data_IF_524511740272
#
_entry.id   IF_524511740272
#
_cell.length_a   1.000
_cell.length_b   1.000
_cell.length_c   1.000
_cell.angle_alpha   90.00
_cell.angle_beta   90.00
_cell.angle_gamma   90.00
#
_symmetry.space_group_name_H-M   'P 1'
#
loop_
_entity.id
_entity.type
_entity.pdbx_description
1 polymer ?
#
# COMPACT_ATOMS: atom_id res chain seq x y z
N UNK A 1 -13.81 13.81 -14.16
CA UNK A 1 -14.08 13.55 -12.46
C UNK A 1 -12.31 12.81 -11.98
N UNK A 2 -12.22 13.41 -11.16
CA UNK A 2 -10.84 12.58 -10.95
C UNK A 2 -11.26 11.85 -9.68
N UNK A 3 -10.82 10.58 -9.79
CA UNK A 3 -11.05 9.23 -8.70
C UNK A 3 -10.17 8.79 -8.24
N UNK A 4 -10.12 8.65 -7.11
CA UNK A 4 -8.84 8.09 -5.95
C UNK A 4 -8.77 6.64 -6.16
N UNK A 5 -7.78 6.47 -6.51
CA UNK A 5 -7.53 4.62 -6.51
C UNK A 5 -7.14 4.36 -5.15
N UNK A 6 -7.61 3.43 -4.01
CA UNK A 6 -7.74 3.13 -3.15
C UNK A 6 -6.25 2.44 -2.89
N UNK A 7 -5.67 1.94 -3.96
CA UNK A 7 -4.43 1.04 -3.91
C UNK A 7 -3.51 1.42 -3.61
N UNK A 8 -3.46 2.83 -4.20
CA UNK A 8 -2.35 3.99 -3.98
C UNK A 8 -2.21 4.13 -2.92
N UNK A 9 -3.30 4.87 -2.07
CA UNK A 9 -3.16 4.66 0.01
C UNK A 9 -2.01 3.18 0.46
N UNK A 10 -2.59 2.43 -0.01
CA UNK A 10 -1.67 1.07 -0.09
C UNK A 10 -0.40 0.96 0.18
N UNK A 11 0.15 1.76 -1.46
CA UNK A 11 1.16 1.69 -2.06
C UNK A 11 2.03 2.91 -1.53
N UNK A 12 1.23 3.81 -0.88
CA UNK A 12 2.09 5.04 -0.12
C UNK A 12 2.48 4.35 1.42
N UNK A 13 1.81 3.37 1.59
CA UNK A 13 2.98 2.91 3.15
C UNK A 13 3.56 2.00 3.18
N UNK A 14 4.09 1.37 1.68
CA UNK A 14 5.65 0.74 1.33
C UNK A 14 6.33 1.50 0.59
N UNK A 15 6.23 3.16 -0.14
CA UNK A 15 6.64 3.66 -1.08
C UNK A 15 6.87 5.09 -0.45
N UNK A 16 5.97 5.33 0.33
CA UNK A 16 5.70 7.12 0.69
C UNK A 16 7.22 7.34 0.77
N UNK A 17 8.34 6.43 1.22
CA UNK A 17 9.26 7.60 2.39
C UNK A 17 10.48 7.49 0.85
N UNK A 18 10.04 6.99 -0.24
CA UNK A 18 11.23 6.80 -1.02
C UNK A 18 10.99 8.38 -1.87
N UNK A 19 10.05 8.59 -1.76
CA UNK A 19 9.27 10.23 -2.97
C UNK A 19 9.78 10.98 -1.80
N UNK A 20 10.23 12.06 -2.74
CA UNK A 20 10.47 13.83 -1.77
C UNK A 20 9.45 14.09 -1.33
N UNK A 21 9.99 14.60 -0.41
CA UNK A 21 9.20 15.40 0.72
C UNK A 21 7.68 16.17 -0.07
N UNK A 22 7.65 16.88 -0.86
CA UNK A 22 6.93 17.71 -1.48
C UNK A 22 5.98 16.84 -2.39
N UNK A 23 6.24 15.59 -2.91
CA UNK A 23 5.24 14.67 -3.49
C UNK A 23 4.74 13.66 -2.68
N UNK A 24 5.16 13.59 -1.39
CA UNK A 24 4.67 12.77 -0.01
C UNK A 24 3.71 13.31 0.39
N UNK A 25 4.07 14.46 0.42
CA UNK A 25 3.09 15.59 1.30
C UNK A 25 1.51 15.50 1.00
N UNK A 26 1.97 16.07 -0.81
CA UNK A 26 0.93 16.53 -1.68
C UNK A 26 -0.33 14.76 -1.52
N UNK A 27 0.53 13.49 -1.90
CA UNK A 27 -0.19 12.44 -1.84
C UNK A 27 -1.03 11.88 -0.19
N UNK A 28 0.09 12.57 0.53
CA UNK A 28 -1.02 12.44 2.15
C UNK A 28 -1.95 13.35 2.20
N UNK A 29 -1.82 14.60 1.51
CA UNK A 29 -2.59 15.75 1.54
C UNK A 29 -4.26 15.26 1.09
N UNK A 30 -3.90 14.48 -0.40
CA UNK A 30 -5.21 14.08 -0.98
C UNK A 30 -5.67 12.46 -0.63
N UNK A 31 -4.99 11.70 0.01
CA UNK A 31 -5.00 10.34 0.08
C UNK A 31 -5.58 10.13 1.33
N UNK A 32 -4.82 10.56 2.39
CA UNK A 32 -4.99 10.72 3.97
C UNK A 32 -5.85 11.55 4.18
N UNK A 33 -5.62 12.92 4.01
CA UNK A 33 -6.21 13.78 4.92
C UNK A 33 -7.52 14.17 4.25
N UNK A 34 -8.13 13.52 3.03
CA UNK A 34 -8.71 14.09 2.15
C UNK A 34 -9.38 15.69 1.31
N UNK A 35 -8.29 16.42 1.41
CA UNK A 35 -8.22 17.28 0.56
C UNK A 35 -8.10 17.43 -0.86
N UNK A 36 -9.25 18.53 -1.13
CA UNK A 36 -9.25 18.59 -2.67
C UNK A 36 -8.23 19.46 -2.89
N UNK A 37 -8.45 19.09 -4.71
CA UNK A 37 -7.11 19.62 -5.40
C UNK A 37 -6.73 20.99 -5.14
N UNK A 38 -8.06 21.92 -4.87
CA UNK A 38 -8.41 23.37 -4.61
C UNK A 38 -7.41 23.34 -3.75
N UNK A 39 -7.85 22.94 -2.55
CA UNK A 39 -6.89 22.86 -1.10
C UNK A 39 -5.95 22.58 -0.98
N UNK A 40 -5.14 21.81 -1.51
CA UNK A 40 -4.17 21.48 -1.83
C UNK A 40 -3.52 22.64 -2.65
N UNK A 41 -3.76 23.02 -3.76
CA UNK A 41 -2.99 23.92 -4.51
C UNK A 41 -3.02 25.01 -3.75
N UNK A 42 -4.14 25.95 -2.96
CA UNK A 42 -3.79 26.59 -2.03
C UNK A 42 -2.61 26.86 -1.01
N UNK A 43 -2.15 25.53 -0.59
CA UNK A 43 -1.75 25.30 0.70
C UNK A 43 -0.31 25.27 -0.21
N UNK A 44 0.05 24.63 -1.16
CA UNK A 44 1.70 24.95 -2.05
C UNK A 44 1.82 25.47 -2.64
N UNK A 45 0.88 26.94 -2.83
CA UNK A 45 1.11 27.60 -3.59
C UNK A 45 1.39 26.95 -5.50
N UNK A 46 0.55 26.13 -6.30
CA UNK A 46 0.29 25.83 -7.12
C UNK A 46 -0.98 25.92 -7.86
N UNK A 47 -1.45 25.87 -9.21
CA UNK A 47 -2.30 25.57 -9.86
C UNK A 47 -2.69 23.95 -9.23
N UNK A 48 -4.49 23.93 -9.71
CA UNK A 48 -5.09 23.06 -9.04
C UNK A 48 -4.43 21.42 -10.57
N UNK A 49 -4.70 22.30 -11.67
CA UNK A 49 -4.12 20.84 -12.70
C UNK A 49 -2.65 20.89 -12.29
N UNK A 50 -1.57 21.39 -11.88
CA UNK A 50 -0.24 21.25 -11.26
C UNK A 50 -0.43 20.17 -9.95
N UNK A 51 -1.43 20.36 -8.97
CA UNK A 51 -1.06 19.67 -8.30
C UNK A 51 -2.24 18.06 -9.21
N UNK A 52 -2.81 17.59 -9.99
CA UNK A 52 -3.18 17.17 -10.41
C UNK A 52 -2.44 16.19 -11.23
N UNK A 53 -1.58 16.62 -11.90
CA UNK A 53 -0.62 16.13 -12.91
C UNK A 53 0.97 16.04 -11.68
N UNK A 54 0.98 16.46 -10.77
CA UNK A 54 1.45 16.08 -9.64
C UNK A 54 1.19 14.77 -8.91
N UNK A 55 0.04 14.50 -9.07
CA UNK A 55 -0.57 13.33 -8.01
C UNK A 55 -0.69 12.33 -9.53
N UNK A 56 -1.51 12.05 -10.43
CA UNK A 56 -0.95 11.19 -11.52
C UNK A 56 0.22 10.42 -11.71
N UNK A 57 1.07 11.82 -11.42
CA UNK A 57 2.64 11.33 -12.05
C UNK A 57 3.48 10.64 -11.26
N UNK A 58 2.80 10.94 -9.91
CA UNK A 58 3.29 9.91 -8.77
C UNK A 58 2.60 8.74 -8.38
N UNK A 59 1.06 8.64 -9.04
CA UNK A 59 0.50 7.44 -8.83
C UNK A 59 1.18 6.17 -10.06
N UNK A 60 1.90 7.03 -11.11
CA UNK A 60 2.37 6.21 -11.96
C UNK A 60 3.70 5.53 -11.77
N UNK A 61 4.44 6.43 -10.65
CA UNK A 61 5.78 6.26 -10.07
C UNK A 61 5.61 5.15 -8.79
N UNK A 62 4.63 4.95 -8.24
CA UNK A 62 3.89 3.91 -7.00
C UNK A 62 4.18 2.41 -7.75
N UNK A 63 2.94 2.53 -8.89
CA UNK A 63 2.81 1.55 -9.60
C UNK A 63 4.00 0.87 -10.34
N UNK A 64 5.09 1.77 -10.78
CA UNK A 64 6.16 1.23 -11.32
C UNK A 64 7.20 0.79 -10.68
N UNK A 65 7.27 0.78 -9.04
CA UNK A 65 7.78 0.49 -7.79
C UNK A 65 6.85 -0.98 -7.78
N UNK A 66 5.94 -0.69 -7.46
CA UNK A 66 5.45 -1.97 -7.09
C UNK A 66 5.68 -3.23 -8.32
N UNK A 67 5.37 -2.65 -9.33
CA UNK A 67 5.71 -3.81 -10.73
C UNK A 67 7.16 -4.43 -10.37
N UNK A 68 8.08 -3.74 -10.37
CA UNK A 68 9.51 -3.53 -9.82
C UNK A 68 9.51 -4.62 -8.90
N UNK A 69 9.27 -4.17 -7.71
CA UNK A 69 9.75 -4.69 -6.37
C UNK A 69 8.46 -5.70 -5.88
N UNK A 70 7.39 -4.91 -6.05
CA UNK A 70 6.37 -6.46 -5.72
C UNK A 70 6.07 -6.87 -3.63
N UNK A 71 6.63 -5.21 -3.24
CA UNK A 71 6.41 -5.21 -1.48
C UNK A 71 5.21 -5.34 -1.09
N UNK A 72 4.11 -4.50 -1.50
CA UNK A 72 2.94 -4.57 -1.50
C UNK A 72 1.86 -5.88 -1.66
N UNK A 73 2.42 -6.62 -2.57
CA UNK A 73 1.89 -7.84 -3.08
C UNK A 73 2.65 -8.66 -2.13
N UNK A 74 3.80 -9.00 -1.96
CA UNK A 74 4.23 -9.83 -1.22
C UNK A 74 3.28 -9.84 0.38
N UNK A 75 3.58 -8.85 0.63
CA UNK A 75 3.07 -7.84 1.90
C UNK A 75 1.51 -8.61 2.52
N UNK A 76 0.27 -9.13 1.05
CA UNK A 76 -0.76 -9.45 1.05
C UNK A 76 -0.95 -11.04 1.00
N UNK A 77 -0.10 -11.28 0.52
CA UNK A 77 0.04 -13.10 0.44
C UNK A 77 0.95 -13.29 2.08
N UNK A 78 2.08 -12.20 2.59
CA UNK A 78 1.77 -12.88 3.63
C UNK A 78 1.08 -12.89 5.14
N UNK A 79 0.02 -12.03 4.79
CA UNK A 79 -1.13 -11.61 5.42
C UNK A 79 -2.13 -12.50 5.36
N UNK A 80 -2.62 -13.15 4.11
CA UNK A 80 -3.43 -14.07 3.80
C UNK A 80 -2.87 -15.87 4.44
N UNK A 81 -1.84 -15.76 4.22
CA UNK A 81 -1.00 -16.98 4.87
C UNK A 81 -0.69 -16.65 6.18
N UNK A 82 -0.87 -16.00 6.88
CA UNK A 82 -1.04 -15.65 8.32
C UNK A 82 -2.34 -15.81 9.03
N UNK A 83 -3.09 -15.44 8.12
CA UNK A 83 -4.82 -15.30 8.64
C UNK A 83 -5.17 -16.70 8.38
N UNK A 84 -4.69 -17.55 7.13
CA UNK A 84 -5.26 -18.95 7.34
C UNK A 84 -4.55 -20.24 8.25
N UNK A 85 -3.76 -19.19 9.17
CA UNK A 85 -2.60 -19.93 9.90
C UNK A 85 -3.48 -19.90 11.30
N UNK A 86 -3.87 -18.85 11.73
CA UNK A 86 -5.02 -18.31 12.26
C UNK A 86 -6.17 -19.16 12.84
N UNK A 87 -6.85 -19.00 11.14
CA UNK A 87 -7.55 -19.79 11.14
C UNK A 87 -8.10 -21.21 11.28
N UNK A 88 -6.95 -21.65 10.96
CA UNK A 88 -6.27 -23.66 11.15
C UNK A 88 -6.42 -23.74 12.99
N UNK A 89 -6.07 -22.95 13.76
CA UNK A 89 -5.65 -22.89 15.13
C UNK A 89 -7.22 -22.73 15.86
N UNK A 90 -7.61 -21.23 15.10
CA UNK A 90 -9.12 -21.44 16.11
C UNK A 90 -10.34 -22.73 15.76
N UNK A 91 -9.43 -24.05 14.58
CA UNK A 91 -11.03 -24.79 14.25
C UNK A 91 -9.76 -26.01 14.79
N UNK A 92 -8.76 -26.33 15.36
CA UNK A 92 -7.96 -27.54 15.58
C UNK A 92 -7.11 -27.18 16.92
N UNK A 93 -7.61 -28.24 18.07
CA UNK A 93 -7.14 -28.42 18.98
C UNK A 93 -5.49 -29.00 19.06
N UNK A 94 -5.60 -30.05 18.05
CA UNK A 94 -4.16 -30.50 18.08
C UNK A 94 -3.64 -29.95 16.65
N UNK A 95 -2.08 -30.02 16.47
CA UNK A 95 -1.48 -29.44 15.56
C UNK A 95 -1.64 -30.55 14.44
N UNK A 96 -2.30 -30.21 13.42
CA UNK A 96 -2.50 -31.29 12.49
C UNK A 96 -1.46 -30.92 11.36
N UNK A 97 -1.24 -32.21 10.52
CA UNK A 97 -0.23 -31.93 9.35
C UNK A 97 -0.19 -30.66 8.22
N UNK A 98 -1.57 -30.73 7.89
CA UNK A 98 -1.91 -29.75 6.88
C UNK A 98 -1.62 -27.90 7.83
N UNK A 99 -1.73 -27.57 9.31
CA UNK A 99 -1.46 -26.67 9.98
C UNK A 99 0.06 -26.73 10.07
N UNK A 100 0.72 -27.61 10.29
CA UNK A 100 1.96 -27.79 10.76
C UNK A 100 3.25 -27.63 8.94
N UNK A 101 2.50 -27.73 8.32
CA UNK A 101 2.64 -27.51 6.65
C UNK A 101 3.04 -26.25 6.52
N UNK A 102 1.22 -25.51 7.26
CA UNK A 102 1.66 -23.98 6.37
C UNK A 102 2.41 -23.22 7.73
N UNK A 103 2.44 -23.51 8.53
CA UNK A 103 3.21 -23.00 9.43
C UNK A 103 4.91 -22.61 8.97
N UNK A 104 5.39 -23.96 8.53
CA UNK A 104 6.86 -24.29 8.27
C UNK A 104 6.84 -23.58 6.68
N UNK A 105 6.08 -23.28 5.91
CA UNK A 105 5.67 -22.47 4.61
C UNK A 105 5.94 -21.11 4.28
N UNK A 106 5.00 -20.71 5.80
CA UNK A 106 4.98 -19.10 5.68
C UNK A 106 6.19 -18.49 6.78
N UNK A 107 6.88 -19.66 7.86
CA UNK A 107 8.33 -19.35 8.43
C UNK A 107 9.49 -19.34 7.66
N UNK A 108 9.46 -20.12 6.28
CA UNK A 108 9.67 -20.39 4.97
C UNK A 108 10.40 -18.73 4.49
N UNK A 109 8.88 -18.26 3.95
CA UNK A 109 8.91 -17.16 3.23
C UNK A 109 9.75 -16.04 4.04
N UNK A 110 9.39 -15.93 5.47
CA UNK A 110 9.56 -14.39 5.73
C UNK A 110 11.31 -14.71 6.75
N UNK A 111 11.99 -15.69 6.03
CA UNK A 111 13.55 -15.97 6.47
C UNK A 111 13.92 -15.13 5.20
#
# INVERSE_FOLDING_TARGET
MFEKDWNISYLLDFYGEILPEKKRGVMEMYYNEDLSLAEIAEQIGISRQGVRDMIKKTEEELFFWEEKLGLARRDLQLRGRADRVLSLLDHEQDLSAELASEIRSLLAEIR
#
